data_IF_195226163544
#
_entry.id   IF_195226163544
#
_cell.length_a   1.000
_cell.length_b   1.000
_cell.length_c   1.000
_cell.angle_alpha   90.00
_cell.angle_beta   90.00
_cell.angle_gamma   90.00
#
_symmetry.space_group_name_H-M   'P 1'
#
loop_
_entity.id
_entity.type
_entity.pdbx_description
1 polymer ?
#
# COMPACT_ATOMS: atom_id res chain seq x y z
N UNK A 1 6.15 0.02 0.23
CA UNK A 1 6.40 0.81 1.16
C UNK A 1 6.73 -0.69 2.22
N UNK A 2 8.15 0.29 2.87
CA UNK A 2 8.35 -1.03 3.92
C UNK A 2 8.07 -0.62 5.28
N UNK A 3 7.11 -0.85 5.99
CA UNK A 3 7.12 0.02 7.08
C UNK A 3 6.23 -0.91 8.61
N UNK A 4 7.33 -0.65 9.72
CA UNK A 4 7.14 -1.32 10.85
C UNK A 4 5.70 -1.50 11.06
N UNK A 5 4.77 -2.55 11.84
CA UNK A 5 3.73 -2.41 12.12
C UNK A 5 3.52 -3.16 13.01
N UNK A 6 2.39 -3.30 14.67
CA UNK A 6 2.42 -4.39 15.06
C UNK A 6 1.19 -5.25 14.89
N UNK A 7 1.84 -6.57 15.20
CA UNK A 7 0.82 -7.50 15.21
C UNK A 7 -0.93 -7.22 15.36
N UNK A 8 -2.26 -7.00 14.97
CA UNK A 8 -3.44 -7.13 15.88
C UNK A 8 -3.65 -8.21 16.56
N UNK A 9 -3.15 -9.21 16.44
CA UNK A 9 -3.04 -10.50 17.03
C UNK A 9 -2.33 -10.91 18.41
N UNK A 10 -1.13 -10.54 17.95
CA UNK A 10 -0.07 -10.70 18.95
C UNK A 10 0.33 -9.42 19.83
N UNK A 11 0.50 -8.45 18.86
CA UNK A 11 1.18 -7.29 19.50
C UNK A 11 2.74 -7.52 19.20
N UNK A 12 3.26 -8.60 18.33
CA UNK A 12 4.45 -8.48 17.67
C UNK A 12 4.54 -7.32 16.47
N UNK A 13 5.93 -6.74 17.01
CA UNK A 13 6.12 -6.27 15.29
C UNK A 13 6.71 -6.78 14.49
N UNK A 14 6.40 -6.67 13.21
CA UNK A 14 6.50 -7.03 11.94
C UNK A 14 7.10 -5.89 10.85
N UNK A 15 7.41 -6.57 9.79
CA UNK A 15 8.22 -5.33 8.88
C UNK A 15 6.87 -4.47 7.88
N UNK A 16 5.87 -5.20 7.70
CA UNK A 16 4.98 -4.39 6.66
C UNK A 16 3.65 -4.62 7.35
N UNK A 17 2.57 -3.77 7.39
CA UNK A 17 1.22 -4.24 7.62
C UNK A 17 0.48 -5.53 6.79
N UNK A 18 1.04 -6.13 5.62
CA UNK A 18 0.52 -6.67 4.92
C UNK A 18 1.15 -7.90 5.34
N UNK A 19 2.34 -7.90 5.09
CA UNK A 19 3.47 -9.35 5.93
C UNK A 19 2.52 -10.07 7.13
N UNK A 20 3.24 -11.48 7.03
CA UNK A 20 2.82 -12.22 7.50
C UNK A 20 3.30 -12.00 9.19
N UNK A 21 2.99 -11.88 10.58
CA UNK A 21 3.47 -12.04 11.92
C UNK A 21 4.63 -13.35 12.05
N UNK A 22 5.76 -12.91 12.07
CA UNK A 22 6.89 -13.99 12.43
C UNK A 22 6.16 -14.48 13.70
N UNK A 23 5.81 -13.76 14.36
CA UNK A 23 5.35 -14.51 15.69
C UNK A 23 4.47 -15.93 15.86
N UNK A 24 3.04 -15.37 15.48
CA UNK A 24 1.70 -15.94 15.55
C UNK A 24 1.69 -16.51 14.25
N UNK A 25 2.41 -16.15 12.91
CA UNK A 25 2.24 -16.73 11.43
C UNK A 25 0.77 -16.17 11.01
N UNK A 26 0.10 -15.04 11.61
CA UNK A 26 -1.00 -14.31 11.03
C UNK A 26 -0.82 -13.68 10.26
N UNK A 27 -1.23 -13.55 8.82
CA UNK A 27 -1.37 -13.29 7.64
C UNK A 27 -2.72 -12.40 7.39
N UNK A 28 -3.05 -10.68 6.84
CA UNK A 28 -4.56 -10.26 7.09
C UNK A 28 -4.83 -10.51 5.50
N UNK A 29 -6.06 -11.37 5.52
CA UNK A 29 -6.40 -11.89 4.00
C UNK A 29 -7.30 -10.45 3.36
N UNK A 30 -8.48 -10.34 4.34
CA UNK A 30 -9.09 -9.02 3.56
C UNK A 30 -9.10 -8.01 3.86
N UNK A 31 -9.73 -7.29 3.22
CA UNK A 31 -9.50 -6.22 3.50
C UNK A 31 -9.82 -4.98 4.63
N UNK A 32 -10.30 -5.60 5.26
CA UNK A 32 -10.46 -4.28 6.66
C UNK A 32 -9.18 -5.27 7.69
N UNK A 33 -9.18 -6.74 7.39
CA UNK A 33 -8.04 -7.06 8.13
C UNK A 33 -6.65 -5.93 8.07
N UNK A 34 -6.88 -5.93 6.49
CA UNK A 34 -5.33 -5.26 6.41
C UNK A 34 -5.50 -3.92 6.78
N UNK A 35 -6.46 -3.11 6.49
CA UNK A 35 -6.67 -1.62 7.65
C UNK A 35 -6.09 -1.66 8.69
N UNK A 36 -7.02 -2.85 9.84
CA UNK A 36 -6.49 -2.90 11.09
C UNK A 36 -5.05 -2.89 11.37
N UNK A 37 -4.15 -3.69 10.23
CA UNK A 37 -2.86 -3.97 10.29
C UNK A 37 -2.27 -2.42 9.97
N UNK A 38 -2.87 -1.60 8.87
CA UNK A 38 -2.52 -0.11 8.52
C UNK A 38 -2.74 0.58 10.02
N UNK A 39 -3.59 0.84 10.30
CA UNK A 39 -3.70 1.64 11.45
C UNK A 39 -2.62 1.28 12.56
N UNK A 40 -2.70 0.28 13.06
CA UNK A 40 -1.78 -0.73 13.70
C UNK A 40 0.32 0.10 13.24
N UNK A 41 0.09 0.64 12.26
CA UNK A 41 1.74 0.84 11.31
C UNK A 41 2.06 2.12 12.15
N UNK A 42 3.25 2.60 11.82
CA UNK A 42 3.49 3.73 11.64
C UNK A 42 3.43 4.81 11.11
N UNK A 43 2.81 5.77 11.01
CA UNK A 43 2.03 7.09 10.51
C UNK A 43 2.72 7.10 9.06
N UNK A 44 2.06 7.24 8.14
CA UNK A 44 1.96 6.96 7.26
C UNK A 44 1.04 7.28 5.90
N UNK A 45 1.36 7.66 4.96
CA UNK A 45 0.50 8.38 3.67
C UNK A 45 0.10 6.83 3.06
N UNK A 46 -0.94 7.08 2.96
CA UNK A 46 -1.94 5.91 1.95
C UNK A 46 -2.99 6.76 1.30
N UNK A 47 -2.49 6.01 0.11
CA UNK A 47 -3.26 7.39 -1.10
C UNK A 47 -3.01 9.05 -0.50
N UNK A 48 -4.17 9.31 0.20
CA UNK A 48 -4.25 10.87 -0.12
C UNK A 48 -4.45 10.91 1.25
N UNK A 49 -4.54 10.03 2.69
CA UNK A 49 -4.60 10.10 4.05
C UNK A 49 -3.45 9.57 4.54
N UNK A 50 -3.64 10.15 5.64
CA UNK A 50 -2.39 9.78 6.88
C UNK A 50 -2.79 8.82 7.74
N UNK A 51 -2.50 7.26 7.48
CA UNK A 51 -2.77 6.56 8.24
C UNK A 51 -2.02 5.53 9.17
N UNK A 52 -1.95 5.57 10.50
CA UNK A 52 -0.86 5.07 11.72
C UNK A 52 -1.30 5.38 12.46
N UNK A 53 -0.22 5.15 13.43
CA UNK A 53 0.21 6.11 14.75
C UNK A 53 1.39 6.33 15.04
N UNK A 54 1.92 6.83 16.14
CA UNK A 54 3.14 7.38 16.52
C UNK A 54 3.89 5.97 17.14
N UNK A 55 5.15 6.03 16.96
CA UNK A 55 5.88 4.77 17.29
C UNK A 55 6.18 4.76 19.30
N UNK A 56 6.07 5.82 19.73
CA UNK A 56 5.27 5.52 21.31
C UNK A 56 3.96 4.75 21.67
N UNK A 57 3.18 5.28 20.82
CA UNK A 57 1.62 4.94 20.31
C UNK A 57 1.79 3.44 20.21
N UNK A 58 2.73 3.33 19.48
CA UNK A 58 2.38 1.90 18.51
C UNK A 58 3.29 0.72 19.96
N UNK A 59 4.70 1.03 20.36
CA UNK A 59 5.12 0.44 21.74
C UNK A 59 3.80 0.29 22.91
N UNK A 60 3.11 0.91 23.18
CA UNK A 60 2.19 0.71 23.85
C UNK A 60 0.63 -0.07 23.55
N UNK A 61 0.62 -0.08 22.54
CA UNK A 61 -0.23 -0.46 21.99
C UNK A 61 0.30 -2.07 21.44
N UNK A 62 1.51 -2.22 21.07
CA UNK A 62 2.13 -3.94 20.90
C UNK A 62 2.11 -4.20 22.61
N UNK A 63 2.15 -3.74 23.96
CA UNK A 63 2.69 -4.31 25.01
C UNK A 63 1.16 -4.66 25.49
N UNK A 64 0.19 -3.50 25.17
CA UNK A 64 -1.69 -4.13 25.42
C UNK A 64 -1.71 -5.54 24.99
N UNK A 65 -1.66 -5.46 23.51
CA UNK A 65 -1.93 -6.44 22.53
C UNK A 65 -1.14 -7.81 22.98
N UNK A 66 0.02 -7.74 23.58
CA UNK A 66 0.62 -8.66 24.27
C UNK A 66 0.65 -9.16 25.48
N UNK A 67 -0.35 -8.50 26.40
CA UNK A 67 -0.85 -8.67 27.80
C UNK A 67 -2.18 -9.41 28.07
N UNK A 68 -2.68 -9.48 26.30
CA UNK A 68 -3.98 -10.19 25.94
C UNK A 68 -4.71 -9.14 26.14
N UNK A 69 -4.73 -7.78 26.26
CA UNK A 69 -5.61 -6.44 25.84
C UNK A 69 -6.11 -6.77 24.62
N UNK A 70 -6.91 -6.84 24.12
CA UNK A 70 -7.02 -6.34 22.54
C UNK A 70 -7.13 -4.55 22.49
N UNK A 71 -7.16 -4.44 21.42
CA UNK A 71 -6.88 -3.01 20.75
C UNK A 71 -8.42 -2.55 20.31
N UNK A 72 -8.92 -1.74 20.60
CA UNK A 72 -10.14 -0.83 19.70
C UNK A 72 -10.19 -0.45 18.54
N UNK A 73 -10.64 -0.98 17.51
CA UNK A 73 -10.72 -0.22 16.71
C UNK A 73 -11.53 1.16 16.26
N UNK A 74 -11.78 2.06 16.35
CA UNK A 74 -12.96 2.66 15.18
C UNK A 74 -13.74 2.03 14.25
N UNK A 75 -14.94 2.57 14.12
CA UNK A 75 -15.63 1.95 12.89
C UNK A 75 -15.53 2.82 11.60
N UNK A 76 -15.28 4.12 12.32
CA UNK A 76 -14.89 5.20 11.06
C UNK A 76 -13.63 5.70 10.69
N UNK A 77 -12.60 4.92 11.70
CA UNK A 77 -11.66 5.16 11.32
C UNK A 77 -10.73 3.70 10.70
N UNK A 78 -11.77 2.84 11.01
CA UNK A 78 -11.50 0.90 10.02
C UNK A 78 -11.99 1.54 8.29
N UNK A 79 -13.34 2.41 8.66
CA UNK A 79 -13.89 2.92 7.06
C UNK A 79 -12.76 3.74 6.50
N UNK A 80 -12.40 4.72 7.00
CA UNK A 80 -11.21 5.55 6.20
C UNK A 80 -10.14 4.81 5.59
N UNK A 81 -9.79 3.81 6.46
CA UNK A 81 -8.41 3.11 6.18
C UNK A 81 -8.37 1.90 5.15
N UNK A 82 -9.87 1.70 4.88
CA UNK A 82 -9.83 0.73 3.76
C UNK A 82 -10.29 1.84 2.80
N UNK A 83 -10.93 2.95 2.93
CA UNK A 83 -11.38 3.88 1.58
C UNK A 83 -9.66 3.94 1.20
N UNK A 84 -8.92 4.68 2.34
CA UNK A 84 -7.36 4.96 1.27
C UNK A 84 -6.50 4.01 0.78
N UNK A 85 -6.96 2.48 1.42
CA UNK A 85 -6.56 1.10 1.00
C UNK A 85 -6.31 1.00 -0.68
N UNK A 86 -7.91 1.11 -0.91
CA UNK A 86 -8.34 0.73 -2.28
C UNK A 86 -8.17 2.08 -2.95
N UNK A 87 -8.11 3.14 -2.31
CA UNK A 87 -7.62 4.12 -3.75
C UNK A 87 -6.19 4.34 -3.90
N UNK A 88 -5.00 3.58 -2.71
CA UNK A 88 -4.17 3.20 -3.38
C UNK A 88 -3.69 2.14 -4.33
N UNK A 89 -4.64 1.49 -4.04
CA UNK A 89 -5.01 -0.14 -5.18
C UNK A 89 -5.06 0.28 -6.69
N UNK A 90 -6.18 1.25 -6.44
CA UNK A 90 -6.65 1.82 -7.58
C UNK A 90 -5.58 2.66 -8.75
N UNK A 91 -4.65 3.39 -7.91
CA UNK A 91 -4.02 4.66 -8.13
C UNK A 91 -2.76 3.92 -8.96
N UNK A 92 -2.60 2.40 -8.29
CA UNK A 92 -1.36 1.57 -8.49
C UNK A 92 -1.59 0.57 -10.23
N UNK A 93 -2.35 0.96 -10.33
CA UNK A 93 -2.83 -0.36 -11.56
C UNK A 93 -3.11 0.38 -12.94
N UNK A 94 -2.70 1.54 -12.78
CA UNK A 94 -2.28 2.41 -14.27
C UNK A 94 -0.64 1.43 -14.40
N UNK A 95 -1.04 1.76 -15.96
CA UNK A 95 0.03 0.48 -16.71
C UNK A 95 1.36 1.56 -17.10
N UNK A 96 2.09 1.61 -16.51
CA UNK A 96 3.35 2.43 -16.40
C UNK A 96 3.71 2.36 -17.52
N UNK A 97 3.42 1.73 -18.29
CA UNK A 97 4.10 1.69 -19.76
C UNK A 97 3.38 2.35 -20.84
N UNK A 98 2.44 3.55 -20.65
CA UNK A 98 2.00 4.20 -21.61
C UNK A 98 2.83 5.27 -21.76
N UNK A 99 3.79 5.69 -21.14
CA UNK A 99 4.65 6.73 -20.87
C UNK A 99 5.35 6.42 -22.35
N UNK A 100 5.78 5.18 -22.78
CA UNK A 100 7.06 4.63 -23.55
C UNK A 100 6.39 4.83 -24.66
N UNK A 101 5.51 4.02 -24.74
CA UNK A 101 4.72 4.19 -26.40
C UNK A 101 4.67 5.41 -26.66
N UNK A 102 3.71 6.06 -25.85
CA UNK A 102 3.74 8.08 -26.23
C UNK A 102 4.54 8.45 -27.06
N UNK A 103 5.65 8.33 -26.96
CA UNK A 103 6.97 8.56 -27.44
C UNK A 103 7.70 7.97 -28.65
N UNK A 104 7.40 6.44 -29.08
CA UNK A 104 8.17 5.89 -30.18
C UNK A 104 7.46 6.52 -30.91
N UNK A 105 5.75 6.83 -30.61
CA UNK A 105 4.69 6.82 -31.97
C UNK A 105 5.49 7.95 -32.98
N UNK A 106 5.62 9.20 -32.42
CA UNK A 106 5.87 10.07 -33.09
C UNK A 106 7.45 9.91 -34.10
N UNK A 107 8.36 9.20 -33.43
CA UNK A 107 9.40 8.65 -33.97
C UNK A 107 9.01 8.04 -35.09
N UNK A 108 8.48 6.96 -35.36
CA UNK A 108 7.78 5.37 -36.19
C UNK A 108 6.97 6.52 -36.69
N UNK A 109 6.33 7.81 -36.78
CA UNK A 109 5.65 8.12 -38.13
C UNK A 109 6.74 9.17 -39.08
N UNK A 110 8.01 9.80 -38.59
CA UNK A 110 9.05 10.41 -38.55
C UNK A 110 9.93 9.64 -39.64
N UNK A 111 10.19 8.22 -38.99
CA UNK A 111 11.12 6.90 -39.80
C UNK A 111 9.98 6.57 -41.02
N UNK A 112 8.73 6.63 -41.30
CA UNK A 112 7.69 6.04 -42.02
C UNK A 112 7.68 6.84 -43.25
N UNK A 113 7.25 8.13 -42.95
CA UNK A 113 7.23 9.47 -43.96
C UNK A 113 9.07 9.19 -44.23
N UNK A 114 10.14 9.58 -43.93
CA UNK A 114 11.55 9.78 -44.50
C UNK A 114 11.61 8.40 -45.18
N UNK A 115 11.26 6.85 -45.18
CA UNK A 115 11.14 6.11 -45.82
C UNK A 115 10.56 6.13 -46.88
N UNK A 116 9.09 6.29 -46.70
CA UNK A 116 7.83 6.79 -47.97
C UNK A 116 8.27 7.81 -48.91
N UNK A 117 9.32 8.66 -48.66
CA UNK A 117 9.79 9.47 -49.51
C UNK A 117 11.49 9.07 -50.11
N UNK A 118 12.00 8.30 -49.61
CA UNK A 118 13.12 7.94 -49.91
C UNK A 118 13.17 6.36 -50.95
N UNK A 119 11.62 6.07 -50.86
CA UNK A 119 11.72 4.95 -51.54
C UNK A 119 10.51 5.53 -52.65
N UNK A 120 10.75 6.11 -53.80
CA UNK A 120 10.11 6.24 -54.56
C UNK A 120 10.32 4.70 -55.32
N UNK A 121 9.12 4.11 -55.86
CA UNK A 121 9.16 3.30 -56.98
C UNK A 121 9.52 3.46 -58.84
#
# INVERSE_FOLDING_TARGET
>A
MARKSVCVRCGAFKKDATATCPSCHYTPESEYQIARSLILSENSPVGDAIIGRDRGELKAIAKDIADGRPYYFDAEEQQQAVEAYRAHLATNTKPRSLGFLRWLIPLLLVLGLVAALVWPA
#
